data_IF_586346287678
#
_entry.id   IF_586346287678
#
_cell.length_a   1.000
_cell.length_b   1.000
_cell.length_c   1.000
_cell.angle_alpha   90.00
_cell.angle_beta   90.00
_cell.angle_gamma   90.00
#
_symmetry.space_group_name_H-M   'P 1'
#
loop_
_entity.id
_entity.type
_entity.pdbx_description
1 polymer ?
#
# COMPACT_ATOMS: atom_id res chain seq x y z
N UNK A 1 -1.34 28.46 -5.00
CA UNK A 1 -0.05 26.97 -4.55
C UNK A 1 -0.36 26.18 -3.93
N UNK A 2 -0.80 26.93 -2.39
CA UNK A 2 -0.94 26.06 -1.53
C UNK A 2 -1.92 24.70 -1.66
N UNK A 3 -3.22 24.36 -1.96
CA UNK A 3 -3.97 23.71 -2.87
C UNK A 3 -3.36 22.28 -3.43
N UNK A 4 -2.36 22.74 -3.78
CA UNK A 4 -1.33 21.28 -4.52
C UNK A 4 -0.89 20.34 -3.68
N UNK A 5 -0.37 21.27 -2.74
CA UNK A 5 0.50 20.64 -1.86
C UNK A 5 -0.53 19.91 -0.70
N UNK A 6 -1.91 20.11 -0.32
CA UNK A 6 -2.25 19.04 0.50
C UNK A 6 -2.82 18.07 -0.49
N UNK A 7 -2.90 18.45 -1.39
CA UNK A 7 -3.64 17.14 -2.56
C UNK A 7 -2.60 16.00 -2.55
N UNK A 8 -1.49 16.57 -2.52
CA UNK A 8 -0.36 15.51 -2.35
C UNK A 8 -0.27 14.92 -1.33
N UNK A 9 -0.58 15.13 -0.65
CA UNK A 9 -0.41 15.12 1.32
C UNK A 9 -1.42 13.54 1.15
N UNK A 10 -2.84 14.46 0.84
CA UNK A 10 -3.86 13.48 0.98
C UNK A 10 -3.44 12.16 -0.25
N UNK A 11 -3.13 12.22 -1.07
CA UNK A 11 -2.86 11.11 -2.13
C UNK A 11 -1.55 9.96 -1.44
N UNK A 12 -1.07 10.80 -0.89
CA UNK A 12 -0.02 9.19 0.24
C UNK A 12 -0.56 8.99 1.28
N UNK A 13 -1.69 9.47 2.00
CA UNK A 13 -2.12 8.49 2.69
C UNK A 13 -3.14 8.07 2.54
N UNK A 14 -3.39 8.07 1.53
CA UNK A 14 -4.57 7.22 0.58
C UNK A 14 -3.81 5.93 0.07
N UNK A 15 -2.73 6.46 -0.56
CA UNK A 15 -1.97 5.21 -1.70
C UNK A 15 -1.15 4.48 -0.40
N UNK A 16 -1.02 4.56 1.38
CA UNK A 16 -0.46 3.86 2.14
C UNK A 16 -1.33 3.23 2.54
N UNK A 17 -2.93 3.88 3.16
CA UNK A 17 -3.84 2.81 3.32
C UNK A 17 -4.08 1.70 2.62
N UNK A 18 -4.21 2.18 1.05
CA UNK A 18 -4.63 1.34 -0.24
C UNK A 18 -3.40 -0.15 0.43
N UNK A 19 -2.44 0.50 0.25
CA UNK A 19 -0.91 -0.55 0.57
C UNK A 19 -1.35 -1.61 1.56
N UNK A 20 -1.60 -1.38 2.55
CA UNK A 20 -1.81 -2.11 4.14
C UNK A 20 -2.85 -3.01 3.95
N UNK A 21 -4.18 -2.63 3.16
CA UNK A 21 -5.26 -3.09 3.03
C UNK A 21 -5.31 -4.32 1.88
N UNK A 22 -4.48 -4.37 1.00
CA UNK A 22 -3.82 -5.04 0.08
C UNK A 22 -3.10 -6.34 0.77
N UNK A 23 -2.38 -6.15 1.43
CA UNK A 23 -1.27 -6.61 2.76
C UNK A 23 -2.37 -7.75 3.08
N UNK A 24 -3.32 -7.13 4.11
CA UNK A 24 -3.81 -7.74 4.62
C UNK A 24 -4.94 -8.57 3.90
N UNK A 25 -5.52 -7.98 3.03
CA UNK A 25 -6.49 -9.29 1.78
C UNK A 25 -5.99 -10.36 1.21
N UNK A 26 -4.52 -9.71 0.65
CA UNK A 26 -3.49 -11.47 0.65
C UNK A 26 -3.26 -11.75 1.44
N UNK A 27 -2.75 -11.77 2.59
CA UNK A 27 -2.96 -12.66 3.69
C UNK A 27 -3.84 -13.31 4.54
N UNK A 28 -5.43 -12.47 4.12
CA UNK A 28 -7.09 -13.29 3.96
C UNK A 28 -7.24 -14.46 2.70
N UNK A 29 -6.85 -13.70 1.83
CA UNK A 29 -7.10 -15.23 0.67
C UNK A 29 -6.25 -16.24 0.68
N UNK A 30 -4.98 -16.16 1.55
CA UNK A 30 -3.80 -17.15 1.56
C UNK A 30 -4.47 -18.18 2.77
N UNK A 31 -5.04 -17.45 4.03
CA UNK A 31 -5.37 -18.24 4.99
C UNK A 31 -6.69 -18.62 5.45
N UNK A 32 -7.30 -17.58 4.56
CA UNK A 32 -9.05 -18.41 4.29
C UNK A 32 -9.26 -19.23 3.29
N UNK A 33 -8.73 -18.86 2.07
CA UNK A 33 -9.45 -19.35 1.04
C UNK A 33 -8.58 -20.32 0.00
N UNK A 34 -7.10 -20.32 1.16
CA UNK A 34 -6.33 -21.32 0.31
C UNK A 34 -5.77 -20.73 -1.01
N UNK A 35 -6.20 -19.69 -1.61
CA UNK A 35 -5.36 -19.12 -3.17
C UNK A 35 -4.38 -18.52 -2.77
N UNK A 36 -3.23 -19.12 -2.62
CA UNK A 36 -1.87 -18.86 -2.62
C UNK A 36 -1.52 -18.00 -4.01
N UNK A 37 -1.54 -18.16 -4.82
CA UNK A 37 -1.41 -17.32 -6.11
C UNK A 37 -1.98 -15.85 -6.04
N UNK A 38 -3.21 -15.63 -6.12
CA UNK A 38 -3.57 -14.26 -5.70
C UNK A 38 -3.56 -13.56 -4.48
N UNK A 39 -3.04 -14.71 -3.21
CA UNK A 39 -2.58 -13.64 -2.26
C UNK A 39 -1.53 -13.87 -2.27
N UNK A 40 -0.50 -13.96 -2.38
CA UNK A 40 1.19 -13.76 -2.82
C UNK A 40 1.02 -12.67 -3.98
N UNK A 41 0.27 -12.36 -4.69
CA UNK A 41 0.08 -10.94 -5.53
C UNK A 41 -0.36 -9.94 -5.03
N UNK A 42 -1.42 -10.04 -4.17
CA UNK A 42 -1.95 -8.95 -3.75
C UNK A 42 -0.94 -8.30 -2.78
N UNK A 43 -0.26 -9.34 -2.30
CA UNK A 43 0.79 -8.85 -1.07
C UNK A 43 2.09 -7.91 -1.82
N UNK A 44 2.23 -8.73 -2.76
CA UNK A 44 3.47 -7.82 -3.45
C UNK A 44 2.98 -6.38 -4.03
N UNK A 45 1.29 -6.71 -4.99
CA UNK A 45 1.05 -5.37 -5.51
C UNK A 45 0.65 -3.99 -3.86
N UNK A 46 0.47 -4.57 -2.59
CA UNK A 46 0.56 -3.79 -1.58
C UNK A 46 1.70 -3.04 -1.41
N UNK A 47 2.38 -4.07 -1.20
CA UNK A 47 4.33 -3.35 -1.53
C UNK A 47 4.81 -2.37 -2.11
N UNK A 48 4.23 -3.00 -3.45
CA UNK A 48 4.49 -2.16 -4.90
C UNK A 48 3.71 -0.84 -4.64
N UNK A 49 2.54 -0.64 -4.58
CA UNK A 49 1.51 0.76 -4.48
C UNK A 49 2.01 1.44 -3.06
N UNK A 50 2.65 1.11 -1.81
CA UNK A 50 3.27 1.89 -1.52
C UNK A 50 4.78 2.14 -1.11
N UNK A 51 5.36 1.15 -1.94
CA UNK A 51 6.82 1.58 -2.10
C UNK A 51 7.80 3.00 -2.36
N UNK A 52 7.15 3.88 -2.70
CA UNK A 52 7.68 4.86 -2.78
C UNK A 52 7.64 5.91 -1.71
N UNK A 53 6.39 6.07 -1.59
CA UNK A 53 5.85 6.24 0.10
C UNK A 53 6.56 5.71 1.11
N UNK A 54 6.10 5.28 1.34
CA UNK A 54 7.60 4.11 2.61
C UNK A 54 8.74 4.47 2.41
N UNK A 55 8.98 4.84 1.01
CA UNK A 55 10.80 4.95 1.30
C UNK A 55 10.67 6.34 1.07
N UNK A 56 9.92 7.56 0.86
CA UNK A 56 9.72 9.08 1.12
C UNK A 56 10.04 9.35 2.61
N UNK A 57 8.63 8.36 3.61
CA UNK A 57 8.98 8.35 4.70
C UNK A 57 10.09 8.20 5.69
N UNK A 58 10.88 7.25 5.47
CA UNK A 58 11.94 6.49 5.91
C UNK A 58 13.06 7.32 5.45
N UNK A 59 12.97 7.70 4.08
CA UNK A 59 14.56 9.15 4.20
C UNK A 59 13.93 9.86 4.60
N UNK A 60 13.25 10.92 4.78
CA UNK A 60 13.16 12.23 6.04
C UNK A 60 13.81 12.00 7.63
N UNK A 61 14.98 11.24 7.27
CA UNK A 61 15.92 11.29 8.43
C UNK A 61 16.58 11.96 8.11
#
# INVERSE_FOLDING_TARGET
MKKKVEYTKSVVVASLVVSIALVLFGIYLIVRDGDYIQGILMILLGLVTGSKEWINLFKKK
#
